data_IF_151458603740
#
_entry.id   IF_151458603740
#
_cell.length_a   1.000
_cell.length_b   1.000
_cell.length_c   1.000
_cell.angle_alpha   90.00
_cell.angle_beta   90.00
_cell.angle_gamma   90.00
#
_symmetry.space_group_name_H-M   'P 1'
#
loop_
_entity.id
_entity.type
_entity.pdbx_description
1 polymer ?
#
# COMPACT_ATOMS: atom_id res chain seq x y z
N UNK A 1 -43.19 -35.05 -0.65
CA UNK A 1 -41.86 -35.58 -0.34
C UNK A 1 -40.61 -35.05 -1.72
N UNK A 2 -40.74 -35.13 -2.77
CA UNK A 2 -39.82 -34.86 -3.50
C UNK A 2 -39.50 -33.34 -3.57
N UNK A 3 -40.55 -32.03 -3.98
CA UNK A 3 -40.19 -31.08 -3.97
C UNK A 3 -40.01 -29.99 -2.82
N UNK A 4 -40.29 -30.51 -1.54
CA UNK A 4 -39.64 -29.82 -0.83
C UNK A 4 -38.00 -30.31 -0.49
N UNK A 5 -37.84 -31.57 -0.46
CA UNK A 5 -36.15 -31.29 -0.72
C UNK A 5 -35.76 -30.63 -1.54
N UNK A 6 -36.12 -30.39 -2.75
CA UNK A 6 -35.76 -29.51 -4.28
C UNK A 6 -35.54 -28.31 -3.09
N UNK A 7 -36.49 -27.28 -2.59
CA UNK A 7 -36.28 -26.20 -2.66
C UNK A 7 -35.35 -25.97 -1.08
N UNK A 8 -35.71 -27.10 -0.52
CA UNK A 8 -34.32 -27.04 0.85
C UNK A 8 -33.15 -26.90 0.41
N UNK A 9 -32.77 -27.84 -0.64
CA UNK A 9 -31.12 -28.02 -1.19
C UNK A 9 -31.01 -26.53 -2.70
N UNK A 10 -32.33 -25.72 -2.99
CA UNK A 10 -31.65 -24.47 -3.33
C UNK A 10 -31.61 -23.31 -2.52
N UNK A 11 -32.19 -23.38 -1.13
CA UNK A 11 -32.00 -22.76 -0.09
C UNK A 11 -30.69 -22.51 0.14
N UNK A 12 -29.88 -23.86 0.51
CA UNK A 12 -28.55 -24.07 0.42
C UNK A 12 -27.66 -23.59 0.11
N UNK A 13 -27.81 -23.64 -1.39
CA UNK A 13 -26.61 -23.13 -1.95
C UNK A 13 -26.92 -21.64 -2.26
N UNK A 14 -27.92 -21.14 -1.91
CA UNK A 14 -28.10 -19.43 -2.02
C UNK A 14 -27.02 -18.70 -0.56
N UNK A 15 -26.97 -19.42 0.10
CA UNK A 15 -25.99 -19.19 1.47
C UNK A 15 -24.36 -19.31 1.57
N UNK A 16 -24.25 -19.87 0.19
CA UNK A 16 -22.71 -20.06 0.04
C UNK A 16 -22.37 -19.15 -0.91
N UNK A 17 -23.21 -18.63 -1.51
CA UNK A 17 -22.51 -16.71 -2.18
C UNK A 17 -21.66 -16.03 -0.84
N UNK A 18 -20.53 -16.64 -0.82
CA UNK A 18 -19.63 -15.54 -0.39
C UNK A 18 -19.21 -14.69 -1.14
N UNK A 19 -19.52 -13.75 -0.11
CA UNK A 19 -19.27 -11.93 -0.60
C UNK A 19 -17.62 -12.19 -1.04
N UNK A 20 -17.28 -11.84 -2.12
CA UNK A 20 -16.15 -12.28 -2.81
C UNK A 20 -16.14 -10.72 -2.61
N UNK A 21 -14.73 -9.71 -1.81
CA UNK A 21 -14.95 -8.67 -1.73
C UNK A 21 -14.62 -8.27 -2.44
N UNK A 22 -15.67 -7.13 -3.54
CA UNK A 22 -14.84 -6.77 -4.69
C UNK A 22 -13.56 -5.71 -4.77
N UNK A 23 -12.34 -6.00 -5.63
CA UNK A 23 -10.98 -5.45 -5.47
C UNK A 23 -11.27 -3.89 -5.09
N UNK A 24 -10.96 -3.35 -4.59
CA UNK A 24 -10.71 -1.85 -4.14
C UNK A 24 -11.25 -1.73 -2.75
N UNK A 25 -11.97 -2.55 -2.00
CA UNK A 25 -12.22 -2.04 -0.45
C UNK A 25 -11.12 -2.07 0.73
N UNK A 26 -9.90 -3.06 0.12
CA UNK A 26 -8.97 -3.10 1.14
C UNK A 26 -7.95 -1.85 0.63
N UNK A 27 -8.04 -1.31 1.96
CA UNK A 27 -6.35 -0.21 2.29
C UNK A 27 -5.16 -0.62 2.85
N UNK A 28 -4.38 -0.12 2.08
CA UNK A 28 -2.74 -0.57 2.85
C UNK A 28 -2.72 -0.28 4.25
N UNK A 29 -2.00 -1.22 5.09
CA UNK A 29 -2.34 -1.52 6.48
C UNK A 29 -0.65 -0.99 6.78
N UNK A 30 -0.69 -0.01 7.80
CA UNK A 30 0.41 0.93 8.97
C UNK A 30 -0.25 -0.48 9.89
N UNK A 31 0.84 -0.36 10.76
CA UNK A 31 0.77 -1.04 12.70
C UNK A 31 -0.50 0.34 13.26
N UNK A 32 -0.83 0.18 13.94
CA UNK A 32 -1.77 0.67 14.77
C UNK A 32 -0.87 1.40 16.01
N UNK A 33 0.16 1.87 15.93
CA UNK A 33 1.04 2.39 16.41
C UNK A 33 1.71 3.73 15.85
N UNK A 34 2.25 4.72 16.46
CA UNK A 34 3.06 6.48 16.40
C UNK A 34 4.26 5.69 15.34
N UNK A 35 4.26 6.72 14.17
CA UNK A 35 5.26 6.43 12.79
C UNK A 35 6.23 7.52 13.90
N UNK A 36 7.36 7.26 13.93
CA UNK A 36 8.48 8.30 14.12
C UNK A 36 9.22 8.81 13.16
N UNK A 37 9.48 8.15 12.33
CA UNK A 37 10.28 8.54 10.72
C UNK A 37 9.57 7.98 9.75
N UNK A 38 9.65 8.53 8.27
CA UNK A 38 9.48 7.76 6.97
C UNK A 38 11.04 8.52 6.28
N UNK A 39 11.46 7.14 5.71
CA UNK A 39 12.67 7.44 5.31
C UNK A 39 12.75 7.37 4.00
N UNK A 40 12.63 7.69 3.07
CA UNK A 40 13.01 7.82 1.67
C UNK A 40 14.32 7.59 1.30
N UNK A 41 14.45 5.72 0.10
CA UNK A 41 15.84 6.07 -0.42
C UNK A 41 15.52 5.87 -1.96
N UNK A 42 16.55 5.69 -3.15
CA UNK A 42 16.57 5.08 -4.02
C UNK A 42 16.12 3.41 -4.42
N UNK A 43 15.31 3.26 -5.22
CA UNK A 43 14.98 1.86 -5.53
C UNK A 43 16.52 1.03 -5.76
N UNK A 44 16.98 0.27 -5.48
CA UNK A 44 18.36 -0.23 -5.98
C UNK A 44 17.97 -2.14 -6.21
N UNK A 45 17.05 -2.53 -5.29
CA UNK A 45 17.01 -4.09 -5.86
C UNK A 45 15.37 -4.24 -4.95
N UNK A 46 14.86 -5.61 -5.74
CA UNK A 46 13.94 -5.77 -5.05
C UNK A 46 13.76 -6.84 -3.58
N UNK A 47 14.94 -7.23 -3.34
CA UNK A 47 14.89 -8.45 -2.21
C UNK A 47 15.38 -7.37 -1.02
N UNK A 48 15.29 -6.31 -1.26
CA UNK A 48 16.39 -5.57 -0.21
C UNK A 48 15.91 -3.96 0.13
N UNK A 49 16.24 -2.97 1.15
CA UNK A 49 15.68 -2.16 1.10
C UNK A 49 17.48 -1.18 1.04
N UNK A 50 17.08 -0.16 0.22
CA UNK A 50 18.53 0.84 0.16
C UNK A 50 18.42 1.44 1.19
N UNK A 51 19.55 1.10 1.89
CA UNK A 51 20.03 1.80 3.34
C UNK A 51 20.57 2.98 2.95
N UNK A 52 21.13 3.63 2.26
CA UNK A 52 20.99 5.26 1.73
C UNK A 52 19.96 5.92 1.58
N UNK A 53 19.38 6.70 2.54
CA UNK A 53 18.47 7.42 3.17
C UNK A 53 18.67 8.66 2.26
N UNK A 54 18.17 9.29 1.17
CA UNK A 54 18.16 10.35 0.03
C UNK A 54 17.35 11.60 1.28
N UNK A 55 16.54 11.38 2.14
CA UNK A 55 15.71 12.06 2.65
C UNK A 55 14.77 11.67 4.04
N UNK A 56 14.39 11.91 5.10
CA UNK A 56 13.78 11.71 6.59
C UNK A 56 13.15 13.00 6.94
N UNK A 57 11.99 12.47 6.76
CA UNK A 57 10.67 13.20 7.60
C UNK A 57 10.45 12.51 8.82
N UNK A 58 10.48 13.77 10.06
CA UNK A 58 10.79 13.34 11.60
C UNK A 58 9.87 14.27 12.02
N UNK A 59 8.92 15.41 11.21
CA UNK A 59 8.15 16.15 11.22
C UNK A 59 6.59 15.58 11.02
N UNK A 60 5.83 15.31 12.36
CA UNK A 60 4.47 14.93 12.32
C UNK A 60 3.39 15.53 11.15
N UNK A 61 3.55 16.81 10.57
CA UNK A 61 2.99 17.27 9.51
C UNK A 61 3.71 16.36 8.35
N UNK A 62 4.64 16.22 7.83
CA UNK A 62 5.01 15.69 6.78
C UNK A 62 5.01 14.08 6.89
N UNK A 63 5.17 13.57 8.12
CA UNK A 63 4.73 12.18 8.67
C UNK A 63 3.29 11.78 7.86
N UNK A 64 2.29 12.51 8.52
CA UNK A 64 0.75 12.97 8.15
C UNK A 64 0.53 12.99 6.42
N UNK A 65 1.80 13.46 5.93
CA UNK A 65 1.21 13.09 3.99
C UNK A 65 1.62 12.06 3.71
N UNK A 66 2.41 11.31 4.43
CA UNK A 66 2.83 10.02 3.91
C UNK A 66 1.79 8.71 4.73
N UNK A 67 1.58 8.75 5.99
CA UNK A 67 0.42 8.25 6.12
C UNK A 67 -1.17 8.30 5.68
N UNK A 68 -1.17 9.16 5.69
CA UNK A 68 -2.62 9.31 4.61
C UNK A 68 -2.40 9.25 3.63
N UNK A 69 -1.77 9.36 2.40
CA UNK A 69 -1.28 8.62 0.86
C UNK A 69 -1.04 7.49 1.29
N UNK A 70 -0.17 6.34 2.51
CA UNK A 70 -0.42 5.04 2.15
C UNK A 70 -1.46 4.28 2.95
N UNK A 71 -2.48 4.87 3.89
CA UNK A 71 -3.67 4.07 4.50
C UNK A 71 -4.70 4.72 3.40
N UNK A 72 -4.66 5.66 2.68
CA UNK A 72 -6.05 5.49 1.57
C UNK A 72 -5.67 4.90 0.53
N UNK A 73 -4.18 4.48 0.15
CA UNK A 73 -3.84 3.51 -0.62
C UNK A 73 -4.82 2.35 -1.30
N UNK A 74 -5.58 2.09 -2.07
CA UNK A 74 -6.82 0.80 -2.13
C UNK A 74 -5.84 -0.05 -2.85
N UNK A 75 -6.28 -1.45 -2.10
CA UNK A 75 -5.68 -2.56 -2.72
C UNK A 75 -6.16 -3.28 -4.09
N UNK A 76 -5.76 -2.88 -5.52
CA UNK A 76 -5.93 -3.57 -6.66
C UNK A 76 -5.39 -5.12 -6.92
N UNK A 77 -5.71 -5.29 -7.69
CA UNK A 77 -5.22 -6.43 -8.85
C UNK A 77 -4.09 -5.92 -9.39
N UNK A 78 -2.78 -6.47 -9.68
CA UNK A 78 -1.32 -5.72 -10.12
C UNK A 78 -1.78 -6.81 -11.79
N UNK A 79 -2.44 -6.42 -12.66
CA UNK A 79 -2.62 -6.43 -13.85
C UNK A 79 -1.75 -5.64 -15.07
N UNK A 80 -1.22 -5.21 -14.81
CA UNK A 80 0.39 -3.94 -14.97
C UNK A 80 1.10 -4.68 -14.99
N UNK A 81 2.60 -4.67 -16.43
CA UNK A 81 3.38 -4.63 -15.92
C UNK A 81 4.02 -3.47 -15.56
N UNK A 82 4.44 -3.40 -14.00
CA UNK A 82 5.58 -2.21 -14.04
C UNK A 82 6.60 -2.42 -13.80
N UNK A 83 7.89 -0.89 -14.60
CA UNK A 83 8.91 -0.99 -14.32
C UNK A 83 9.61 -1.23 -12.98
N UNK A 84 10.99 -1.16 -12.76
CA UNK A 84 11.26 -1.14 -11.43
C UNK A 84 10.45 -0.01 -10.58
N UNK A 85 10.34 0.07 -9.36
CA UNK A 85 9.95 1.39 -8.32
C UNK A 85 11.02 2.22 -8.61
N UNK A 86 10.16 3.93 -7.94
CA UNK A 86 10.96 4.68 -8.02
C UNK A 86 12.05 5.14 -6.69
N UNK A 87 11.33 4.95 -5.68
CA UNK A 87 11.94 4.58 -4.49
C UNK A 87 11.74 3.50 -3.40
N UNK A 88 12.28 3.10 -2.26
CA UNK A 88 12.19 2.68 -1.25
C UNK A 88 11.66 3.44 0.32
N UNK A 89 10.44 2.88 0.58
CA UNK A 89 9.79 4.02 1.19
C UNK A 89 9.94 2.67 2.69
N UNK A 90 10.68 3.49 4.04
CA UNK A 90 11.16 2.90 5.33
C UNK A 90 9.82 3.87 6.10
N UNK A 91 8.95 2.96 6.84
CA UNK A 91 7.92 3.68 7.87
C UNK A 91 8.79 3.01 8.94
N UNK A 92 8.79 3.82 10.06
CA UNK A 92 10.01 3.66 11.39
C UNK A 92 8.77 4.05 12.77
N UNK A 93 8.77 3.21 13.09
CA UNK A 93 8.12 3.20 14.38
C UNK A 93 9.06 3.65 15.60
N UNK A 94 8.37 3.34 16.72
CA UNK A 94 9.49 3.85 18.25
C UNK A 94 10.23 2.30 18.07
N UNK A 95 11.27 2.48 19.31
CA UNK A 95 11.55 1.38 19.66
C UNK A 95 11.21 0.14 20.36
N UNK A 96 11.68 -1.21 19.58
CA UNK A 96 10.30 -2.26 19.97
C UNK A 96 9.71 -2.96 18.58
N UNK A 97 9.05 -1.73 17.76
CA UNK A 97 8.49 -2.50 16.42
C UNK A 97 9.23 -2.49 15.18
N UNK A 98 8.58 -3.43 14.53
CA UNK A 98 9.16 -3.53 13.28
C UNK A 98 8.79 -2.33 12.31
N UNK A 99 9.72 -1.91 11.45
CA UNK A 99 9.74 -1.19 10.32
C UNK A 99 8.33 -1.88 9.11
N UNK A 100 7.81 -0.77 8.61
CA UNK A 100 7.21 -1.21 7.11
C UNK A 100 8.25 -1.01 5.67
N UNK A 101 8.74 -1.63 5.12
CA UNK A 101 9.46 -1.56 3.93
C UNK A 101 8.20 -1.49 2.44
N UNK A 102 8.68 -0.70 2.14
CA UNK A 102 7.12 -0.27 0.83
C UNK A 102 8.27 0.16 -0.31
N UNK A 103 7.83 -0.18 -1.52
CA UNK A 103 8.24 0.14 -2.51
C UNK A 103 6.81 0.94 -3.32
N UNK A 104 7.22 2.04 -3.85
CA UNK A 104 6.88 3.39 -4.15
C UNK A 104 6.87 3.56 -5.61
N UNK A 105 6.36 3.74 -6.99
CA UNK A 105 6.26 4.20 -7.70
C UNK A 105 5.63 5.47 -7.94
N UNK A 106 6.25 6.79 -7.99
CA UNK A 106 5.72 7.87 -7.45
C UNK A 106 5.04 8.54 -8.83
N UNK A 107 3.94 8.95 -8.77
CA UNK A 107 2.95 9.53 -9.62
C UNK A 107 3.65 10.85 -10.24
N UNK A 108 3.31 10.95 -11.71
CA UNK A 108 3.61 12.52 -12.46
C UNK A 108 2.70 13.74 -11.32
N UNK A 109 2.73 15.06 -11.81
CA UNK A 109 1.48 15.64 -11.39
C UNK A 109 0.53 15.50 -11.52
N UNK A 110 -0.63 15.62 -10.53
CA UNK A 110 -1.74 15.04 -10.86
C UNK A 110 -2.32 13.28 -11.19
N UNK A 111 -1.25 12.86 -11.08
CA UNK A 111 -1.24 11.06 -11.04
C UNK A 111 -0.95 10.89 -10.03
N UNK A 112 -1.45 9.16 -10.05
CA UNK A 112 -1.65 7.94 -8.94
C UNK A 112 -0.11 7.68 -8.73
N UNK A 113 -0.36 7.53 -7.21
CA UNK A 113 1.25 6.89 -6.92
C UNK A 113 0.70 5.57 -6.33
N UNK A 114 1.62 4.09 -6.60
CA UNK A 114 1.33 3.21 -6.44
C UNK A 114 2.56 2.67 -5.14
N UNK A 115 2.06 1.75 -4.13
CA UNK A 115 2.84 0.99 -2.99
C UNK A 115 2.55 -0.22 -2.98
N UNK A 116 3.18 -0.47 -2.70
CA UNK A 116 3.68 -2.04 -2.47
C UNK A 116 4.55 -2.68 -1.18
N UNK A 117 3.98 -3.51 -0.68
CA UNK A 117 4.92 -4.46 0.36
C UNK A 117 6.04 -5.00 -0.09
N UNK A 118 7.18 -4.75 0.21
CA UNK A 118 8.52 -5.72 0.17
C UNK A 118 8.68 -7.08 0.44
N UNK A 119 7.24 -7.29 1.47
CA UNK A 119 6.97 -8.92 1.92
C UNK A 119 5.91 -8.97 1.80
N UNK A 120 5.48 -9.85 0.31
CA UNK A 120 4.34 -10.08 -0.40
C UNK A 120 3.47 -10.85 0.44
N UNK A 121 2.37 -9.79 1.05
CA UNK A 121 1.17 -10.38 1.99
C UNK A 121 0.07 -11.34 1.43
N UNK A 122 -0.11 -11.70 -0.35
CA UNK A 122 -0.79 -12.42 -1.01
C UNK A 122 -0.33 -14.18 -1.43
N UNK A 123 0.08 -14.62 -0.68
CA UNK A 123 0.00 -15.97 -1.31
C UNK A 123 0.91 -16.31 -2.49
N UNK A 124 2.06 -15.95 -2.78
CA UNK A 124 3.05 -15.31 -4.25
C UNK A 124 2.01 -14.34 -5.03
N UNK A 125 1.45 -13.76 -4.91
CA UNK A 125 0.92 -12.46 -5.86
C UNK A 125 1.26 -10.79 -5.39
N UNK A 126 2.08 -10.22 -5.42
CA UNK A 126 2.67 -9.31 -4.68
C UNK A 126 1.10 -7.87 -5.12
N UNK A 127 0.93 -8.08 -3.96
CA UNK A 127 -0.57 -6.72 -4.44
C UNK A 127 -0.08 -5.47 -4.35
N UNK A 128 -0.80 -4.73 -5.24
CA UNK A 128 -0.53 -3.36 -5.38
C UNK A 128 -1.21 -2.67 -5.09
N UNK A 129 -1.29 -1.42 -4.12
CA UNK A 129 -2.44 -0.32 -3.70
C UNK A 129 -2.03 1.13 -4.05
N UNK A 130 -3.08 1.06 -4.61
CA UNK A 130 -2.99 2.91 -5.53
C UNK A 130 -3.47 3.72 -4.49
N UNK A 131 -2.89 5.14 -4.72
CA UNK A 131 -3.12 6.29 -4.00
C UNK A 131 -4.04 7.20 -4.92
N UNK A 132 -4.38 8.23 -4.55
CA UNK A 132 -5.13 9.38 -5.39
C UNK A 132 -3.91 10.53 -5.98
N UNK A 133 -4.20 10.96 -7.25
CA UNK A 133 -3.49 11.78 -7.14
C UNK A 133 -3.49 13.34 -6.29
N UNK A 134 -4.44 13.46 -5.46
CA UNK A 134 -4.31 14.42 -4.65
C UNK A 134 -3.66 14.01 -3.28
N UNK A 135 -3.29 12.19 -3.00
CA UNK A 135 -2.19 12.24 -1.95
C UNK A 135 -0.99 12.11 -2.50
N UNK A 136 -0.79 11.76 -3.87
CA UNK A 136 0.70 11.63 -4.63
C UNK A 136 1.07 13.23 -4.83
N UNK A 137 0.67 14.42 -5.01
CA UNK A 137 0.63 15.19 -5.95
C UNK A 137 1.58 16.25 -4.08
N UNK A 138 0.92 15.78 -3.06
CA UNK A 138 1.26 15.95 -1.30
C UNK A 138 2.56 15.69 -1.12
N UNK A 139 2.71 14.14 -1.16
CA UNK A 139 3.65 13.83 -1.25
C UNK A 139 5.16 13.78 -1.66
N UNK A 140 4.63 14.01 -3.49
CA UNK A 140 5.70 14.39 -4.48
C UNK A 140 6.38 15.74 -3.81
N UNK A 141 5.69 16.86 -3.64
CA UNK A 141 6.18 18.18 -3.29
C UNK A 141 7.21 18.04 -2.21
N UNK A 142 7.02 17.05 -1.09
CA UNK A 142 7.67 16.69 -0.19
C UNK A 142 9.22 15.64 -0.58
N UNK A 143 8.78 15.10 -1.26
CA UNK A 143 10.01 14.44 -1.90
C UNK A 143 11.22 14.94 -2.53
N UNK A 144 10.24 15.80 -3.45
CA UNK A 144 11.19 16.68 -4.37
C UNK A 144 11.82 18.04 -4.14
N UNK A 145 11.24 18.82 -2.90
CA UNK A 145 11.42 19.66 -2.25
C UNK A 145 12.90 19.49 -1.69
N UNK A 146 13.20 18.60 -0.87
CA UNK A 146 14.06 18.03 -0.38
C UNK A 146 15.57 17.26 -0.84
N UNK A 147 15.00 17.19 -2.14
CA UNK A 147 16.21 16.67 -3.06
C UNK A 147 16.80 17.64 -4.03
N UNK A 148 16.31 18.37 -4.04
CA UNK A 148 17.58 19.70 -4.75
C UNK A 148 18.91 20.09 -3.82
#
# INVERSE_FOLDING_TARGET
>A
MKPLLTIMMLYMTALLTGCGKEPGYETMQLLNEQVTEIRISAFEAWDDMNGETLVSFKDAKDIRVFEDAIRNAHKQRDDAKRDDPDYDVTVVYPQGFPFHAIKLWLGGEGQESVFSYMSGDDGGHEAVYVTSAKYTDRMRELILQEGD
#
